data_IF_221884307777
#
_entry.id   IF_221884307777
#
_cell.length_a   1.000
_cell.length_b   1.000
_cell.length_c   1.000
_cell.angle_alpha   90.00
_cell.angle_beta   90.00
_cell.angle_gamma   90.00
#
_symmetry.space_group_name_H-M   'P 1'
#
loop_
_entity.id
_entity.type
_entity.pdbx_description
1 polymer ?
#
# COMPACT_ATOMS: atom_id res chain seq x y z
N UNK A 1 -36.87 -1.95 -4.72
CA UNK A 1 -35.85 -0.84 -4.36
C UNK A 1 -34.55 -1.89 -3.76
N UNK A 2 -33.54 -1.93 -4.47
CA UNK A 2 -32.34 -2.88 -4.53
C UNK A 2 -31.77 -2.25 -3.41
N UNK A 3 -31.64 -3.79 -2.80
CA UNK A 3 -31.02 -4.08 -1.83
C UNK A 3 -28.73 -3.25 -2.07
N UNK A 4 -28.41 -2.45 -2.03
CA UNK A 4 -26.76 -2.39 -1.93
C UNK A 4 -26.55 -3.09 -1.23
N UNK A 5 -25.65 -4.25 -1.19
CA UNK A 5 -24.91 -5.07 0.13
C UNK A 5 -23.97 -4.17 -0.04
N UNK A 6 -23.51 -3.84 1.11
CA UNK A 6 -22.39 -3.37 1.87
C UNK A 6 -21.29 -3.98 1.77
N UNK A 7 -20.70 -3.94 0.69
CA UNK A 7 -18.62 -4.48 0.43
C UNK A 7 -18.48 -4.32 1.92
N UNK A 8 -17.85 -5.27 2.01
CA UNK A 8 -17.30 -5.17 3.03
C UNK A 8 -15.50 -4.73 3.51
N UNK A 9 -15.85 -3.22 3.91
CA UNK A 9 -15.11 -2.68 4.71
C UNK A 9 -13.39 -3.54 5.38
N UNK A 10 -14.07 -4.72 6.09
CA UNK A 10 -13.03 -5.46 6.56
C UNK A 10 -12.07 -6.33 5.61
N UNK A 11 -12.08 -5.77 4.41
CA UNK A 11 -11.17 -6.83 3.58
C UNK A 11 -9.53 -6.12 3.52
N UNK A 12 -9.44 -4.95 4.10
CA UNK A 12 -7.95 -4.59 3.90
C UNK A 12 -7.33 -4.11 5.24
N UNK A 13 -7.78 -4.41 6.16
CA UNK A 13 -7.38 -4.48 7.60
C UNK A 13 -6.46 -5.60 8.14
N UNK A 14 -5.14 -5.45 8.13
CA UNK A 14 -4.45 -6.59 8.42
C UNK A 14 -3.69 -7.36 7.22
N UNK A 15 -3.88 -6.68 6.31
CA UNK A 15 -3.41 -7.50 4.93
C UNK A 15 -1.97 -6.96 4.71
N UNK A 16 -1.54 -5.99 5.84
CA UNK A 16 0.23 -5.67 5.59
C UNK A 16 0.37 -6.79 6.88
N UNK A 17 0.07 -6.66 8.15
CA UNK A 17 0.69 -7.61 8.90
C UNK A 17 0.34 -9.20 8.62
N UNK A 18 -0.75 -9.28 8.08
CA UNK A 18 -0.28 -10.71 7.23
C UNK A 18 0.89 -11.08 6.75
N UNK A 19 0.84 -10.00 6.09
CA UNK A 19 1.87 -10.38 4.86
C UNK A 19 3.03 -10.61 5.66
N UNK A 20 3.63 -9.55 6.59
CA UNK A 20 4.54 -9.83 7.44
C UNK A 20 5.15 -11.64 8.39
N UNK A 21 3.63 -11.67 8.73
CA UNK A 21 3.74 -12.82 9.38
C UNK A 21 4.11 -14.19 8.33
N UNK A 22 3.57 -13.77 7.04
CA UNK A 22 3.88 -15.02 6.47
C UNK A 22 5.22 -15.08 6.17
N UNK A 23 6.37 -14.26 6.20
CA UNK A 23 8.16 -14.33 6.38
C UNK A 23 8.16 -15.16 6.96
N UNK A 24 9.40 -16.30 6.59
CA UNK A 24 10.13 -16.97 7.46
C UNK A 24 11.61 -16.08 7.99
N UNK A 25 11.82 -15.21 7.68
CA UNK A 25 13.22 -14.20 7.81
C UNK A 25 12.97 -12.87 6.87
N UNK A 26 13.11 -11.85 7.68
CA UNK A 26 12.96 -10.53 6.84
C UNK A 26 14.05 -10.27 6.06
N UNK A 27 14.54 -10.65 5.02
CA UNK A 27 15.39 -10.33 3.65
C UNK A 27 15.87 -8.82 3.58
N UNK A 28 16.90 -8.23 3.16
CA UNK A 28 17.04 -6.88 2.21
C UNK A 28 15.84 -6.34 1.58
N UNK A 29 15.29 -7.71 0.98
CA UNK A 29 14.15 -6.55 -0.05
C UNK A 29 12.91 -6.77 0.83
N UNK A 30 12.71 -7.89 1.73
CA UNK A 30 11.47 -7.49 2.84
C UNK A 30 11.71 -6.06 3.64
N UNK A 31 12.72 -5.80 4.38
CA UNK A 31 12.97 -4.68 4.64
C UNK A 31 12.83 -3.72 4.24
N UNK A 32 13.04 -3.64 2.45
CA UNK A 32 12.80 -2.55 2.02
C UNK A 32 11.50 -2.02 1.92
N UNK A 33 10.57 -3.24 1.47
CA UNK A 33 9.34 -3.47 1.54
C UNK A 33 8.61 -2.54 3.07
N UNK A 34 9.16 -2.91 3.81
CA UNK A 34 8.64 -2.57 5.23
C UNK A 34 9.42 -0.87 5.27
N UNK A 35 10.23 -0.51 4.72
CA UNK A 35 10.68 1.11 4.87
C UNK A 35 9.71 1.54 4.18
N UNK A 36 9.50 1.21 3.03
CA UNK A 36 8.54 1.78 1.85
C UNK A 36 7.23 1.88 2.45
N UNK A 37 6.70 0.66 2.94
CA UNK A 37 5.24 1.10 3.76
C UNK A 37 5.18 1.97 4.67
N UNK A 38 6.42 2.07 5.69
CA UNK A 38 6.68 2.83 7.13
C UNK A 38 6.48 4.52 6.16
N UNK A 39 7.44 4.76 4.91
CA UNK A 39 7.47 6.12 4.62
C UNK A 39 6.43 6.46 4.16
N UNK A 40 5.78 6.11 2.92
CA UNK A 40 4.21 6.03 2.54
C UNK A 40 3.13 6.34 3.87
N UNK A 41 3.18 5.64 4.43
CA UNK A 41 2.34 5.60 5.24
C UNK A 41 2.15 7.07 6.03
N UNK A 42 3.52 7.23 6.95
CA UNK A 42 4.13 8.47 7.28
C UNK A 42 3.51 10.04 6.22
N UNK A 43 4.01 9.58 4.86
CA UNK A 43 4.12 10.81 3.98
C UNK A 43 2.70 11.27 3.53
N UNK A 44 1.97 9.70 3.37
CA UNK A 44 0.50 10.31 2.84
C UNK A 44 -0.52 10.02 4.01
N UNK A 45 -0.12 10.05 5.45
CA UNK A 45 -0.92 9.84 6.36
C UNK A 45 -2.53 8.81 5.96
N UNK A 46 -2.08 7.78 5.84
CA UNK A 46 -2.67 6.78 5.37
C UNK A 46 -2.63 5.32 6.22
N UNK A 47 -3.27 4.29 6.30
CA UNK A 47 -2.63 3.38 7.23
C UNK A 47 -1.76 2.15 6.41
N UNK A 48 -1.06 2.04 7.18
CA UNK A 48 0.07 0.84 6.91
C UNK A 48 -1.09 -0.21 5.83
N UNK A 49 -1.72 -0.82 5.81
CA UNK A 49 -1.98 -1.65 4.80
C UNK A 49 -2.39 -1.09 3.17
N UNK A 50 -3.10 0.32 3.43
CA UNK A 50 -3.27 1.37 2.16
C UNK A 50 -2.42 1.25 1.72
N UNK A 51 -0.91 1.67 2.41
CA UNK A 51 0.51 2.23 1.84
C UNK A 51 0.85 0.71 1.34
N UNK A 52 1.03 -0.66 1.65
CA UNK A 52 1.59 -1.52 1.43
C UNK A 52 0.56 -2.36 0.17
N UNK A 53 -0.89 -2.21 -0.12
CA UNK A 53 -1.78 -2.07 -1.24
C UNK A 53 -1.10 -1.02 -2.23
N UNK A 54 -1.16 0.18 -2.17
CA UNK A 54 -0.62 0.93 -3.16
C UNK A 54 0.68 1.26 -3.42
N UNK A 55 1.32 0.61 -2.78
CA UNK A 55 3.10 -0.77 -3.42
C UNK A 55 3.11 -1.40 -4.11
N UNK A 56 1.85 -2.21 -4.05
CA UNK A 56 1.54 -3.64 -4.63
C UNK A 56 1.12 -3.23 -6.06
N UNK A 57 -0.09 -2.08 -6.27
CA UNK A 57 -0.47 -1.53 -7.33
C UNK A 57 0.49 -1.68 -7.92
N UNK A 58 1.32 0.02 -8.02
CA UNK A 58 2.21 -0.03 -8.84
C UNK A 58 3.26 -0.67 -9.19
N UNK A 59 3.88 -1.93 -8.27
CA UNK A 59 4.60 -3.08 -8.93
C UNK A 59 3.53 -3.74 -9.96
N UNK A 60 2.65 -3.81 -9.85
CA UNK A 60 1.49 -4.73 -10.62
C UNK A 60 1.49 -3.45 -11.88
N UNK A 61 1.33 -2.36 -11.65
CA UNK A 61 1.25 -1.27 -13.26
C UNK A 61 2.53 -0.91 -13.78
N UNK A 62 3.52 -1.49 -12.75
CA UNK A 62 4.66 -0.92 -13.67
C UNK A 62 5.35 -2.50 -14.33
N UNK A 63 4.61 -3.65 -13.53
CA UNK A 63 5.29 -5.12 -13.96
C UNK A 63 6.22 -5.52 -13.15
N UNK A 64 6.78 -4.65 -12.35
CA UNK A 64 7.98 -4.74 -11.30
C UNK A 64 7.72 -5.62 -10.26
N UNK A 65 8.68 -6.15 -9.66
CA UNK A 65 8.83 -6.85 -8.64
C UNK A 65 8.62 -5.56 -7.14
N UNK A 66 8.07 -5.84 -6.16
CA UNK A 66 7.76 -4.92 -5.11
C UNK A 66 8.85 -4.40 -4.29
N UNK A 67 9.81 -5.45 -4.10
CA UNK A 67 10.97 -4.89 -3.62
C UNK A 67 11.91 -3.83 -4.19
N UNK A 68 11.75 -3.81 -5.85
CA UNK A 68 12.31 -2.48 -6.77
C UNK A 68 11.43 -1.64 -6.75
N UNK A 69 10.19 -1.58 -6.47
CA UNK A 69 9.48 -0.20 -6.26
C UNK A 69 9.41 0.46 -5.13
N UNK A 70 9.43 -0.53 -4.16
CA UNK A 70 9.85 -0.33 -2.54
C UNK A 70 10.88 0.73 -2.17
N UNK A 71 12.18 -0.28 -3.01
CA UNK A 71 13.60 0.99 -3.00
C UNK A 71 13.10 2.26 -4.18
N UNK A 72 12.85 2.26 -4.97
CA UNK A 72 13.08 3.47 -5.78
C UNK A 72 12.12 4.54 -5.56
N UNK A 73 11.01 3.97 -4.23
CA UNK A 73 10.19 5.42 -3.45
C UNK A 73 10.96 5.78 -2.68
N UNK A 74 11.56 4.54 -2.14
CA UNK A 74 12.93 5.35 -0.78
C UNK A 74 13.61 5.98 -1.01
N UNK A 75 14.37 6.07 -2.60
CA UNK A 75 15.35 6.55 -3.40
C UNK A 75 14.76 8.18 -3.71
N UNK A 76 13.54 8.26 -3.46
CA UNK A 76 13.25 9.61 -4.17
C UNK A 76 12.47 9.58 -5.71
N UNK A 77 13.17 8.82 -6.20
CA UNK A 77 13.12 8.34 -7.60
C UNK A 77 11.25 8.45 -8.17
N UNK A 78 10.96 8.09 -7.61
CA UNK A 78 8.79 7.73 -7.91
C UNK A 78 8.28 8.08 -6.76
N UNK A 79 7.25 9.61 -7.42
CA UNK A 79 6.56 10.18 -6.68
C UNK A 79 5.45 9.47 -7.35
N UNK A 80 4.57 8.88 -5.85
CA UNK A 80 3.63 7.95 -5.29
C UNK A 80 2.56 9.27 -5.03
N UNK A 81 1.54 9.15 -5.74
CA UNK A 81 0.36 10.46 -5.62
C UNK A 81 -0.46 9.47 -5.27
N UNK A 82 -1.04 10.15 -3.68
CA UNK A 82 -1.83 9.02 -3.00
C UNK A 82 -3.02 9.23 -3.72
N UNK A 83 -3.79 8.18 -3.20
CA UNK A 83 -5.19 7.80 -3.81
C UNK A 83 -6.06 9.28 -3.72
N UNK A 84 -6.37 9.68 -4.69
CA UNK A 84 -7.58 10.95 -5.29
C UNK A 84 -8.86 10.47 -3.74
N UNK A 85 -9.22 10.85 -3.13
CA UNK A 85 -10.40 10.57 -1.73
C UNK A 85 -11.43 11.19 -3.49
N UNK A 86 -11.84 11.13 -4.41
CA UNK A 86 -13.17 11.08 -5.36
C UNK A 86 -14.14 11.08 -4.75
N UNK A 87 -14.44 11.87 -3.24
CA UNK A 87 -15.55 12.39 -2.93
C UNK A 87 -16.11 13.27 -1.72
N UNK A 88 -14.93 14.83 -2.05
CA UNK A 88 -15.63 15.55 -1.06
C UNK A 88 -16.62 16.73 -1.82
N UNK A 89 -17.98 15.73 -2.15
CA UNK A 89 -19.05 16.49 -2.18
C UNK A 89 -18.88 17.80 -1.40
N UNK A 90 -18.30 18.80 -1.55
CA UNK A 90 -19.40 19.78 -0.69
C UNK A 90 -20.76 20.43 -1.71
N UNK A 91 -21.54 19.94 -1.12
CA UNK A 91 -23.10 20.12 -1.14
C UNK A 91 -23.55 21.49 0.09
#
# INVERSE_FOLDING_TARGET
MPVVAPVPEDSVDGVFVSWVESLPDVTDEEAAVLQAVGFLSASLRISADVAFLTLRAEAAASGLDLSIVAREVLVHQRSITAPRSENCSCG
#
